data_IF_488566772851
#
_entry.id   IF_488566772851
#
_cell.length_a   1.000
_cell.length_b   1.000
_cell.length_c   1.000
_cell.angle_alpha   90.00
_cell.angle_beta   90.00
_cell.angle_gamma   90.00
#
_symmetry.space_group_name_H-M   'P 1'
#
loop_
_entity.id
_entity.type
_entity.pdbx_description
1 polymer ?
#
# COMPACT_ATOMS: atom_id res chain seq x y z
N UNK A 1 -14.62 38.42 -18.36
CA UNK A 1 -13.55 37.74 -19.20
C UNK A 1 -13.76 35.88 -19.15
N UNK A 2 -13.10 35.70 -20.24
CA UNK A 2 -13.38 33.98 -19.94
C UNK A 2 -12.23 33.38 -19.05
N UNK A 3 -12.93 32.79 -17.76
CA UNK A 3 -12.38 32.27 -16.53
C UNK A 3 -11.21 31.39 -16.83
N UNK A 4 -10.04 31.64 -16.72
CA UNK A 4 -9.13 30.16 -17.29
C UNK A 4 -9.48 29.02 -17.40
N UNK A 5 -9.28 27.97 -17.91
CA UNK A 5 -9.45 26.70 -17.59
C UNK A 5 -9.05 26.09 -16.79
N UNK A 6 -10.08 25.77 -15.64
CA UNK A 6 -9.84 25.10 -14.38
C UNK A 6 -8.45 23.96 -14.44
N UNK A 7 -7.53 24.22 -13.57
CA UNK A 7 -6.85 23.35 -13.86
C UNK A 7 -6.88 21.75 -13.54
N UNK A 8 -6.49 20.61 -14.43
CA UNK A 8 -7.04 19.49 -14.51
C UNK A 8 -5.17 18.90 -13.58
N UNK A 9 -6.02 18.60 -12.54
CA UNK A 9 -5.19 17.52 -11.49
C UNK A 9 -5.34 16.02 -12.42
N UNK A 10 -3.79 15.50 -12.55
CA UNK A 10 -3.81 14.32 -12.41
C UNK A 10 -3.10 13.14 -11.37
N UNK A 11 -4.08 12.22 -11.05
CA UNK A 11 -3.27 10.99 -10.43
C UNK A 11 -2.85 10.04 -11.06
N UNK A 12 -1.93 9.22 -11.04
CA UNK A 12 -1.45 8.22 -11.45
C UNK A 12 -1.33 7.46 -10.56
N UNK A 13 -1.62 5.81 -10.92
CA UNK A 13 -1.01 4.95 -9.40
C UNK A 13 -0.10 4.13 -10.05
N UNK A 14 1.37 4.40 -9.77
CA UNK A 14 2.65 4.11 -9.60
C UNK A 14 2.47 2.34 -9.15
N UNK A 15 1.82 2.43 -8.16
CA UNK A 15 1.37 0.56 -7.96
C UNK A 15 0.05 0.61 -7.04
N UNK A 16 -0.43 -0.72 -7.13
CA UNK A 16 -1.63 -0.76 -6.42
C UNK A 16 -1.58 -2.20 -5.76
N UNK A 17 -0.55 -2.75 -5.74
CA UNK A 17 -0.59 -4.11 -5.05
C UNK A 17 0.07 -3.99 -3.55
N UNK A 18 0.13 -5.07 -2.51
CA UNK A 18 -0.01 -5.36 -0.98
C UNK A 18 2.03 -5.13 -0.97
N UNK A 19 2.44 -5.45 -0.12
CA UNK A 19 3.79 -5.37 0.69
C UNK A 19 4.65 -6.15 -0.50
N UNK A 20 4.20 -7.28 -0.57
CA UNK A 20 4.70 -8.59 -1.37
C UNK A 20 4.55 -8.45 -2.69
N UNK A 21 3.85 -7.32 -3.09
CA UNK A 21 3.77 -7.05 -5.04
C UNK A 21 3.23 -8.31 -5.31
N UNK A 22 2.83 -8.22 -6.78
CA UNK A 22 2.24 -9.29 -7.82
C UNK A 22 3.02 -9.19 -9.00
N UNK A 23 3.40 -10.40 -9.58
CA UNK A 23 3.17 -11.37 -8.63
C UNK A 23 3.61 -12.44 -7.48
N UNK A 24 3.59 -12.68 -6.98
CA UNK A 24 4.11 -13.83 -6.04
C UNK A 24 5.80 -15.03 -6.69
N UNK A 25 6.66 -14.78 -5.93
CA UNK A 25 7.79 -15.86 -6.65
C UNK A 25 7.10 -17.24 -6.76
N UNK A 26 6.62 -17.66 -5.50
CA UNK A 26 6.54 -18.72 -4.83
C UNK A 26 5.25 -19.79 -6.19
N UNK A 27 4.35 -18.84 -6.30
CA UNK A 27 3.33 -19.07 -7.24
C UNK A 27 3.50 -19.26 -8.42
N UNK A 28 4.56 -18.21 -9.06
CA UNK A 28 5.41 -18.51 -10.56
C UNK A 28 6.51 -19.62 -10.68
N UNK A 29 6.61 -20.09 -9.55
CA UNK A 29 7.65 -21.36 -9.84
C UNK A 29 7.04 -22.52 -9.54
N UNK A 30 6.07 -22.60 -8.84
CA UNK A 30 5.14 -23.56 -8.58
C UNK A 30 4.66 -24.65 -10.14
N UNK A 31 5.11 -25.91 -9.71
CA UNK A 31 4.59 -26.70 -11.11
C UNK A 31 3.49 -28.12 -11.15
N UNK A 32 2.27 -27.60 -11.78
CA UNK A 32 2.25 -26.69 -12.63
C UNK A 32 1.88 -25.37 -11.40
N UNK A 33 1.77 -24.03 -12.51
CA UNK A 33 1.26 -22.71 -11.89
C UNK A 33 0.08 -22.68 -11.66
N UNK A 34 -0.62 -23.13 -9.89
CA UNK A 34 -1.84 -23.36 -9.81
C UNK A 34 -2.53 -21.56 -9.64
N UNK A 35 -1.63 -21.15 -8.78
CA UNK A 35 -2.60 -19.32 -8.67
C UNK A 35 -3.37 -18.82 -10.30
N UNK A 36 -3.88 -18.54 -9.87
CA UNK A 36 -4.75 -18.20 -11.37
C UNK A 36 -4.09 -16.18 -11.48
N UNK A 37 -4.13 -15.89 -10.21
CA UNK A 37 -3.64 -14.15 -10.38
C UNK A 37 -2.45 -13.94 -10.77
N UNK A 38 -1.52 -15.08 -10.29
CA UNK A 38 -0.11 -14.92 -10.69
C UNK A 38 -0.12 -15.30 -11.63
N UNK A 39 -0.53 -16.60 -12.30
CA UNK A 39 -0.09 -17.12 -13.59
C UNK A 39 -0.48 -16.35 -14.83
N UNK A 40 -1.86 -15.81 -14.63
CA UNK A 40 -2.14 -14.72 -15.89
C UNK A 40 -1.13 -13.84 -15.82
N UNK A 41 -0.03 -13.09 -14.95
CA UNK A 41 0.65 -12.09 -14.95
C UNK A 41 1.80 -12.43 -16.07
N UNK A 42 1.97 -13.64 -16.77
CA UNK A 42 2.38 -14.25 -17.66
C UNK A 42 2.15 -13.91 -18.89
N UNK A 43 0.78 -13.60 -19.27
CA UNK A 43 -0.18 -13.17 -20.55
C UNK A 43 -0.34 -11.91 -20.33
N UNK A 44 -0.85 -11.25 -22.16
CA UNK A 44 -1.04 -10.01 -22.04
C UNK A 44 -2.14 -9.64 -21.54
N UNK A 45 -3.29 -10.56 -21.48
CA UNK A 45 -4.28 -10.07 -21.02
C UNK A 45 -4.27 -9.96 -19.26
N UNK A 46 -3.74 -10.49 -18.55
CA UNK A 46 -3.33 -10.21 -17.14
C UNK A 46 -2.33 -9.50 -16.76
N UNK A 47 -1.94 -8.44 -17.61
CA UNK A 47 -1.07 -7.58 -16.57
C UNK A 47 -1.67 -6.23 -15.58
N UNK A 48 -2.63 -6.12 -15.67
CA UNK A 48 -3.63 -5.82 -14.77
C UNK A 48 -3.24 -6.32 -13.53
N UNK A 49 -2.67 -7.76 -13.41
CA UNK A 49 -2.77 -8.60 -12.34
C UNK A 49 -1.45 -8.51 -12.09
N UNK A 50 -0.18 -7.77 -12.46
CA UNK A 50 1.14 -7.13 -12.05
C UNK A 50 0.90 -6.42 -11.12
N UNK A 51 1.01 -6.25 -9.93
CA UNK A 51 0.77 -4.88 -9.05
C UNK A 51 1.96 -4.64 -7.86
N UNK A 52 2.62 -3.49 -8.25
CA UNK A 52 3.52 -2.64 -7.64
C UNK A 52 3.01 -2.66 -6.45
N UNK A 53 4.14 -2.00 -5.28
CA UNK A 53 3.95 -1.90 -3.98
C UNK A 53 3.00 -0.30 -4.37
N UNK A 54 2.06 -0.63 -3.66
CA UNK A 54 1.27 1.06 -3.76
C UNK A 54 1.61 1.83 -3.40
N UNK A 55 1.45 3.26 -4.33
CA UNK A 55 1.65 4.14 -4.60
C UNK A 55 1.10 4.82 -5.82
N UNK A 56 1.68 6.84 -5.55
CA UNK A 56 0.48 7.35 -6.22
C UNK A 56 2.05 8.58 -6.88
N UNK A 57 1.41 9.24 -8.10
CA UNK A 57 1.62 9.96 -8.51
C UNK A 57 0.77 11.28 -8.90
N UNK A 58 1.03 12.15 -8.36
CA UNK A 58 -0.04 13.45 -8.09
C UNK A 58 0.46 14.79 -9.60
N UNK A 59 0.16 14.97 -10.31
CA UNK A 59 0.49 15.66 -11.42
C UNK A 59 -0.38 17.10 -11.36
N UNK A 60 0.45 18.03 -10.92
CA UNK A 60 -0.60 18.98 -10.96
C UNK A 60 -0.22 20.44 -12.15
N UNK A 61 -0.93 21.04 -12.84
CA UNK A 61 -0.37 21.70 -13.92
C UNK A 61 -0.25 23.40 -13.22
N UNK A 62 0.61 24.35 -13.78
CA UNK A 62 0.86 25.51 -13.27
C UNK A 62 0.64 26.31 -14.56
N UNK A 63 -0.11 27.73 -14.03
CA UNK A 63 0.43 28.45 -15.06
C UNK A 63 1.70 29.13 -15.66
N UNK A 64 1.47 29.38 -17.05
CA UNK A 64 1.99 29.53 -17.85
C UNK A 64 3.32 28.50 -18.35
N UNK A 65 4.17 29.31 -18.87
CA UNK A 65 5.01 27.61 -19.70
C UNK A 65 5.73 27.39 -18.36
N UNK A 66 5.42 27.38 -16.97
CA UNK A 66 6.06 26.72 -16.32
C UNK A 66 6.17 25.41 -16.14
N UNK A 67 6.87 24.62 -15.67
CA UNK A 67 6.67 22.59 -15.41
C UNK A 67 5.67 22.86 -14.69
N UNK A 68 5.13 21.53 -14.88
CA UNK A 68 3.64 21.08 -13.99
C UNK A 68 4.99 20.68 -12.56
N UNK A 69 3.83 20.69 -11.46
CA UNK A 69 4.24 19.89 -10.45
C UNK A 69 3.41 18.32 -10.28
N UNK A 70 5.26 17.73 -9.62
CA UNK A 70 5.03 16.26 -9.78
C UNK A 70 5.03 15.82 -7.67
N UNK A 71 4.37 15.62 -7.77
CA UNK A 71 4.62 15.28 -6.10
C UNK A 71 4.15 13.52 -6.06
N UNK A 72 5.10 12.57 -5.65
CA UNK A 72 4.92 11.18 -5.19
C UNK A 72 4.56 10.51 -4.55
N UNK A 73 3.38 9.56 -3.54
CA UNK A 73 2.92 9.60 -2.69
C UNK A 73 3.54 7.92 -2.23
N UNK A 74 4.80 7.65 -1.50
CA UNK A 74 5.38 6.81 -1.53
C UNK A 74 6.41 6.26 -2.40
N UNK A 75 7.44 5.74 -2.50
CA UNK A 75 8.90 5.00 -2.51
C UNK A 75 9.16 3.52 -2.59
N UNK A 76 8.33 2.54 -2.59
CA UNK A 76 8.49 1.65 -2.45
C UNK A 76 9.61 0.81 -2.98
N UNK A 77 9.58 -0.82 -2.52
CA UNK A 77 10.81 -1.23 -3.31
C UNK A 77 10.58 -1.64 -4.94
N UNK A 78 9.51 -1.48 -5.52
CA UNK A 78 8.87 -1.04 -6.65
C UNK A 78 9.10 0.03 -7.28
N UNK A 79 9.07 1.31 -6.87
CA UNK A 79 8.85 2.27 -7.15
C UNK A 79 10.12 2.86 -8.39
N UNK A 80 11.22 2.24 -8.41
CA UNK A 80 12.13 2.29 -9.78
C UNK A 80 11.78 1.64 -10.64
N UNK A 81 11.25 0.61 -10.81
CA UNK A 81 10.59 -0.41 -11.94
C UNK A 81 9.30 0.73 -12.39
N UNK A 82 8.49 1.46 -11.38
CA UNK A 82 7.56 1.90 -11.45
C UNK A 82 7.76 3.41 -12.63
N UNK A 83 8.94 3.90 -11.92
CA UNK A 83 9.49 5.39 -12.68
C UNK A 83 10.15 4.91 -14.08
N UNK A 84 10.64 3.60 -14.36
CA UNK A 84 11.33 3.77 -15.57
C UNK A 84 10.44 3.34 -16.36
N UNK A 85 8.79 2.68 -16.49
CA UNK A 85 7.92 2.72 -16.73
C UNK A 85 6.97 4.09 -17.26
N UNK A 86 6.67 4.27 -16.20
CA UNK A 86 5.63 5.78 -16.33
C UNK A 86 6.40 7.14 -16.41
N UNK A 87 7.78 7.41 -15.78
CA UNK A 87 8.02 8.84 -15.91
C UNK A 87 8.27 8.69 -17.82
N UNK A 88 9.16 8.12 -18.05
CA UNK A 88 9.13 8.13 -19.59
C UNK A 88 7.70 8.68 -20.57
N UNK A 89 6.79 7.11 -20.40
CA UNK A 89 5.01 7.16 -20.73
C UNK A 89 4.70 8.38 -20.51
N UNK A 90 4.17 8.60 -19.76
CA UNK A 90 3.59 10.18 -19.33
C UNK A 90 4.11 11.40 -19.20
N UNK A 91 5.68 11.49 -19.76
CA UNK A 91 6.39 12.42 -19.99
C UNK A 91 7.03 13.40 -18.62
N UNK A 92 7.20 12.53 -17.60
CA UNK A 92 7.43 13.07 -16.50
C UNK A 92 8.86 12.84 -16.20
N UNK A 93 9.56 14.63 -15.31
CA UNK A 93 10.86 14.30 -15.28
C UNK A 93 11.53 14.74 -14.06
N UNK A 94 10.71 15.96 -13.67
CA UNK A 94 11.29 16.18 -12.01
C UNK A 94 10.05 15.36 -11.14
N UNK A 95 11.05 15.32 -9.95
CA UNK A 95 9.77 15.24 -8.47
C UNK A 95 10.04 15.81 -7.52
N UNK A 96 8.73 17.48 -7.85
CA UNK A 96 9.11 18.39 -6.16
C UNK A 96 8.93 17.86 -5.54
N UNK A 97 8.22 16.67 -4.86
CA UNK A 97 8.13 16.57 -3.75
C UNK A 97 7.72 14.80 -3.51
N UNK A 98 7.82 14.09 -2.21
CA UNK A 98 7.41 12.80 -1.94
C UNK A 98 7.01 12.98 -0.45
N UNK A 99 5.86 12.73 -0.23
CA UNK A 99 5.07 12.40 0.84
C UNK A 99 5.22 10.67 1.05
N UNK A 100 5.89 11.03 1.75
CA UNK A 100 5.86 8.93 2.74
C UNK A 100 5.28 9.05 3.93
N UNK A 101 4.06 7.98 3.49
CA UNK A 101 3.05 7.30 4.53
C UNK A 101 3.58 7.03 5.78
N UNK A 102 4.37 5.83 5.90
CA UNK A 102 4.79 4.98 6.89
C UNK A 102 6.29 4.33 6.01
N UNK A 103 6.75 3.92 7.26
CA UNK A 103 8.30 3.48 7.31
C UNK A 103 8.55 1.97 7.21
N UNK A 104 7.66 1.59 6.21
CA UNK A 104 8.17 -0.33 5.56
C UNK A 104 7.92 0.02 4.40
N UNK A 105 8.77 -1.37 4.02
CA UNK A 105 9.97 -1.71 3.02
C UNK A 105 9.19 -1.38 1.40
N UNK A 106 7.75 -1.66 1.82
CA UNK A 106 6.44 -0.99 0.71
C UNK A 106 6.33 0.20 0.23
N UNK A 107 7.03 1.44 0.94
CA UNK A 107 6.41 2.65 1.36
C UNK A 107 7.99 2.96 1.11
N UNK A 108 9.32 3.08 1.63
CA UNK A 108 10.15 3.78 1.77
C UNK A 108 11.65 2.95 1.18
N UNK A 109 11.79 1.98 0.62
CA UNK A 109 12.65 1.11 0.21
C UNK A 109 13.11 1.32 -0.99
N UNK A 110 12.54 2.32 -2.06
CA UNK A 110 12.85 2.81 -3.29
C UNK A 110 13.54 4.43 -2.99
N UNK A 111 13.92 4.93 -1.63
CA UNK A 111 14.20 6.04 -1.21
C UNK A 111 15.65 6.27 -1.95
N UNK A 112 16.24 5.58 -1.45
CA UNK A 112 17.70 5.18 -2.61
C UNK A 112 17.92 5.64 -4.07
N UNK A 113 17.36 5.06 -4.50
CA UNK A 113 16.59 5.43 -6.09
C UNK A 113 16.71 6.67 -6.73
N UNK A 114 16.03 7.17 -5.87
CA UNK A 114 15.46 8.68 -6.21
C UNK A 114 17.54 9.57 -6.50
N UNK A 115 17.92 9.06 -6.62
CA UNK A 115 19.46 9.53 -6.84
C UNK A 115 19.26 9.79 -8.25
N UNK A 116 18.68 9.26 -8.86
CA UNK A 116 18.68 9.44 -10.52
C UNK A 116 18.26 10.72 -10.90
N UNK A 117 17.34 11.58 -10.11
CA UNK A 117 17.02 12.65 -9.90
C UNK A 117 18.60 13.67 -9.74
N UNK A 118 18.69 13.44 -8.46
CA UNK A 118 19.61 14.33 -7.81
C UNK A 118 21.06 14.50 -8.23
N UNK A 119 21.82 13.09 -8.83
CA UNK A 119 22.84 12.87 -8.58
C UNK A 119 23.57 14.07 -9.75
N UNK A 120 24.42 14.86 -8.95
CA UNK A 120 25.20 16.06 -9.66
C UNK A 120 24.33 16.99 -10.40
N UNK A 121 22.89 17.23 -9.64
CA UNK A 121 21.97 17.92 -10.74
C UNK A 121 21.31 17.53 -12.05
N UNK A 122 21.65 16.28 -11.69
CA UNK A 122 21.38 15.13 -12.88
C UNK A 122 20.14 16.46 -13.49
N UNK A 123 18.97 15.84 -12.89
CA UNK A 123 17.61 16.80 -13.01
C UNK A 123 17.40 17.92 -12.13
N UNK A 124 17.56 17.97 -10.95
CA UNK A 124 17.25 18.63 -10.01
C UNK A 124 18.31 18.68 -8.66
N UNK A 125 18.26 19.68 -7.95
CA UNK A 125 19.66 19.41 -6.68
C UNK A 125 19.11 18.67 -5.84
N UNK A 126 17.37 18.39 -5.54
CA UNK A 126 17.53 17.98 -4.23
C UNK A 126 15.73 17.92 -4.63
N UNK A 127 15.18 17.00 -3.51
CA UNK A 127 13.70 16.16 -3.66
C UNK A 127 13.41 16.58 -1.99
N UNK A 128 11.91 17.46 -2.12
CA UNK A 128 11.76 17.82 -0.83
C UNK A 128 10.65 16.25 0.04
N UNK A 129 11.16 16.16 0.66
CA UNK A 129 10.26 14.39 1.40
C UNK A 129 9.59 15.41 2.86
N UNK A 130 8.27 14.83 2.68
CA UNK A 130 7.06 15.09 3.47
C UNK A 130 7.11 14.14 4.57
N UNK A 131 7.09 14.07 5.86
CA UNK A 131 7.31 12.69 6.46
C UNK A 131 7.24 12.88 7.96
N UNK A 132 6.10 11.82 8.61
CA UNK A 132 5.99 12.32 9.93
C UNK A 132 7.76 11.76 11.02
N UNK A 133 7.16 12.54 11.85
CA UNK A 133 8.39 12.27 13.11
C UNK A 133 8.73 11.05 13.14
N UNK A 134 7.98 9.73 13.82
CA UNK A 134 8.23 8.95 13.52
C UNK A 134 8.68 7.96 12.53
N UNK A 135 8.05 8.33 11.06
CA UNK A 135 8.46 7.58 10.00
C UNK A 135 10.53 8.29 9.16
N UNK A 136 10.78 9.48 9.96
CA UNK A 136 11.56 9.67 9.84
C UNK A 136 12.68 9.23 10.99
N UNK A 137 12.56 8.93 11.84
CA UNK A 137 13.65 8.20 12.76
C UNK A 137 13.30 5.95 12.23
N UNK A 138 12.86 6.04 11.96
CA UNK A 138 12.87 4.64 11.42
C UNK A 138 13.78 4.68 9.57
N UNK A 139 13.32 5.81 9.05
CA UNK A 139 14.36 5.83 7.69
C UNK A 139 15.85 5.93 8.54
N UNK A 140 16.19 7.04 9.10
CA UNK A 140 17.14 7.25 9.71
C UNK A 140 18.02 5.91 10.00
N UNK A 141 17.21 5.27 10.88
CA UNK A 141 18.04 3.72 11.53
C UNK A 141 17.64 2.70 10.74
N UNK A 142 16.94 3.00 9.39
CA UNK A 142 17.37 1.72 8.74
C UNK A 142 18.60 2.34 7.67
N UNK A 143 18.45 3.43 7.05
CA UNK A 143 19.51 3.85 6.09
C UNK A 143 19.84 5.53 6.27
N UNK A 144 20.96 5.57 7.32
CA UNK A 144 21.40 6.65 7.90
C UNK A 144 22.00 7.11 7.09
N UNK A 145 22.67 7.33 5.67
CA UNK A 145 23.60 7.70 5.03
C UNK A 145 22.13 8.85 4.13
N UNK A 146 20.90 8.57 4.24
CA UNK A 146 20.03 9.74 3.38
C UNK A 146 19.57 10.69 4.18
N UNK A 147 19.72 10.93 5.64
CA UNK A 147 19.80 11.80 6.77
C UNK A 147 20.66 12.24 6.73
N UNK A 148 21.70 11.89 6.73
CA UNK A 148 23.41 12.40 7.44
C UNK A 148 24.14 11.79 6.67
N UNK A 149 24.83 12.90 5.55
CA UNK A 149 26.25 12.74 5.13
C UNK A 149 27.45 11.92 5.61
N UNK A 150 27.71 12.36 6.89
CA UNK A 150 28.53 11.75 7.22
C UNK A 150 28.49 10.14 7.74
N UNK A 151 27.65 9.61 7.20
CA UNK A 151 27.58 8.15 8.17
C UNK A 151 27.65 7.58 6.03
N UNK A 152 28.10 8.37 5.10
CA UNK A 152 27.96 7.79 3.65
C UNK A 152 29.56 7.40 3.76
N UNK A 153 29.74 6.19 3.59
CA UNK A 153 30.74 5.58 2.98
C UNK A 153 31.52 5.87 1.63
N UNK A 154 32.25 6.30 1.39
CA UNK A 154 33.02 6.99 0.51
C UNK A 154 32.58 8.33 -0.45
N UNK A 155 33.13 8.60 -1.70
CA UNK A 155 32.52 9.50 -2.31
C UNK A 155 31.16 8.93 -3.44
N UNK A 156 30.50 8.76 -2.72
CA UNK A 156 29.35 7.69 -3.33
C UNK A 156 28.37 8.90 -3.58
N UNK A 157 27.39 9.01 -5.09
CA UNK A 157 26.39 9.04 -6.06
C UNK A 157 24.85 9.73 -4.39
N UNK A 158 25.16 9.66 -3.68
CA UNK A 158 23.89 9.92 -3.05
C UNK A 158 22.81 10.54 -3.38
N UNK A 159 21.34 9.97 -2.81
CA UNK A 159 19.99 11.50 -3.58
C UNK A 159 20.31 12.47 -2.27
N UNK A 160 19.91 13.66 -2.86
CA UNK A 160 20.16 14.82 -1.96
C UNK A 160 18.39 15.24 -1.85
N UNK A 161 18.31 15.42 -0.46
CA UNK A 161 16.84 15.33 0.29
C UNK A 161 17.35 16.57 1.02
N UNK A 162 16.09 17.01 1.24
CA UNK A 162 15.29 18.42 2.26
C UNK A 162 13.90 17.54 2.91
N UNK A 163 14.22 17.55 4.04
CA UNK A 163 13.29 16.68 4.97
C UNK A 163 12.41 17.45 5.69
N UNK A 164 11.07 17.28 5.72
CA UNK A 164 9.76 18.21 6.11
C UNK A 164 9.29 17.29 7.08
N UNK A 165 8.93 17.82 8.43
CA UNK A 165 8.17 17.32 9.12
C UNK A 165 6.84 17.58 9.04
N UNK A 166 5.75 16.58 8.94
CA UNK A 166 4.85 17.15 8.89
C UNK A 166 3.86 16.31 9.97
N UNK A 167 2.39 17.17 10.57
CA UNK A 167 1.82 16.39 11.48
C UNK A 167 0.35 15.59 11.23
N UNK A 168 0.28 14.66 12.22
CA UNK A 168 -1.36 14.16 11.49
C UNK A 168 -1.80 14.63 12.50
N UNK A 169 -3.67 15.04 10.74
CA UNK A 169 -4.38 15.81 11.08
C UNK A 169 -4.22 17.37 11.31
N UNK A 170 -2.82 17.78 10.61
CA UNK A 170 -2.72 19.00 10.56
C UNK A 170 -2.31 19.50 8.99
N UNK A 171 -3.10 20.42 8.28
CA UNK A 171 -2.90 20.50 6.85
C UNK A 171 -1.36 21.29 6.48
N UNK A 172 -0.80 20.92 5.19
CA UNK A 172 0.40 21.60 5.22
C UNK A 172 0.33 21.80 3.56
N UNK A 173 0.98 22.64 2.97
CA UNK A 173 1.41 22.30 1.88
C UNK A 173 2.62 22.90 1.56
N UNK A 174 2.88 21.95 0.27
CA UNK A 174 3.54 21.31 -0.94
C UNK A 174 4.51 23.09 -1.60
N UNK A 175 5.13 23.58 -1.57
CA UNK A 175 5.52 24.30 -2.53
C UNK A 175 4.85 24.82 -3.24
N UNK A 176 4.08 25.96 -3.92
CA UNK A 176 3.64 26.25 -5.16
C UNK A 176 2.58 25.46 -5.69
N UNK A 177 1.76 24.85 -4.97
CA UNK A 177 0.68 24.09 -4.98
C UNK A 177 -0.48 25.15 -4.13
N UNK A 178 -2.14 25.50 -4.67
CA UNK A 178 -2.90 26.10 -4.24
C UNK A 178 -3.50 26.09 -3.50
N UNK A 179 -3.89 24.36 -2.94
CA UNK A 179 -4.62 23.78 -1.82
C UNK A 179 -4.09 23.24 -0.80
N UNK A 180 -4.75 22.87 0.43
CA UNK A 180 -4.38 21.80 1.54
C UNK A 180 -4.04 20.91 1.33
N UNK A 181 -2.68 19.53 1.67
CA UNK A 181 -2.87 18.52 1.95
C UNK A 181 -3.04 17.78 3.62
N UNK A 182 -3.87 17.43 3.80
CA UNK A 182 -4.20 16.80 5.48
C UNK A 182 -4.10 15.24 5.49
N UNK A 183 -3.19 15.49 6.48
CA UNK A 183 -2.80 13.83 6.74
C UNK A 183 -3.32 13.37 7.37
N UNK A 184 -4.64 12.30 7.29
CA UNK A 184 -5.56 11.59 8.02
C UNK A 184 -4.78 10.49 8.27
N UNK A 185 -4.81 10.59 10.08
CA UNK A 185 -4.27 9.75 10.40
C UNK A 185 -5.04 7.94 10.44
N UNK A 186 -4.24 6.48 9.92
CA UNK A 186 -4.85 5.53 10.01
C UNK A 186 -4.39 4.67 10.94
N UNK A 187 -5.06 3.61 11.31
CA UNK A 187 -4.51 2.49 11.88
C UNK A 187 -4.01 1.43 10.85
N UNK A 188 -2.72 1.46 10.96
CA UNK A 188 -1.97 0.44 9.87
C UNK A 188 -1.90 -0.77 10.41
N UNK A 189 -2.39 -1.89 10.89
CA UNK A 189 -2.62 -3.18 11.29
C UNK A 189 -2.37 -3.21 12.64
N UNK A 190 -1.32 -4.47 13.13
CA UNK A 190 -0.85 -4.23 14.93
C UNK A 190 0.66 -4.02 14.63
N UNK A 191 0.65 -2.50 15.34
CA UNK A 191 1.77 -2.03 15.65
C UNK A 191 2.52 -2.54 16.33
N UNK A 192 3.26 -3.51 16.33
CA UNK A 192 4.52 -4.04 17.61
C UNK A 192 4.90 -3.06 18.05
N UNK A 193 4.97 -1.71 18.40
CA UNK A 193 5.17 -1.13 19.31
C UNK A 193 5.33 -1.80 21.00
N UNK A 194 6.50 -2.68 21.22
CA UNK A 194 6.41 -1.94 22.73
C UNK A 194 7.70 -1.21 23.10
N UNK A 195 7.22 -0.34 23.35
CA UNK A 195 7.90 1.28 24.00
C UNK A 195 9.09 0.37 25.17
N UNK A 196 8.75 -0.45 25.37
CA UNK A 196 9.68 -0.91 26.66
C UNK A 196 10.73 -2.30 26.10
N UNK A 197 10.89 -2.78 25.23
CA UNK A 197 11.55 -3.52 24.22
C UNK A 197 12.53 -3.36 23.62
N UNK A 198 14.13 -3.11 23.75
CA UNK A 198 14.60 -2.92 22.54
C UNK A 198 14.84 -3.77 22.48
N UNK A 199 15.61 -3.75 20.62
CA UNK A 199 15.55 -4.73 19.43
C UNK A 199 16.03 -6.49 20.08
N UNK A 200 15.34 -7.20 20.60
CA UNK A 200 15.50 -8.57 21.05
C UNK A 200 17.48 -9.06 20.31
N UNK A 201 18.34 -9.06 21.19
CA UNK A 201 19.68 -9.36 20.95
C UNK A 201 19.96 -10.24 20.08
N UNK A 202 20.17 -9.66 18.82
CA UNK A 202 20.43 -10.87 17.45
C UNK A 202 22.06 -11.77 18.34
N UNK A 203 21.15 -12.61 18.35
CA UNK A 203 22.25 -14.11 18.59
C UNK A 203 22.75 -14.07 17.32
N UNK A 204 23.86 -14.73 16.16
CA UNK A 204 24.47 -14.73 15.26
C UNK A 204 24.56 -16.36 15.51
N UNK A 205 23.84 -17.18 14.24
CA UNK A 205 24.23 -18.68 14.05
C UNK A 205 25.24 -19.15 13.97
N UNK A 206 26.20 -19.99 14.39
CA UNK A 206 27.28 -20.15 14.24
C UNK A 206 27.55 -20.42 12.87
N UNK A 207 28.82 -19.69 12.57
CA UNK A 207 29.08 -20.02 11.25
C UNK A 207 30.32 -20.89 11.53
N UNK A 208 29.23 -22.37 10.60
CA UNK A 208 30.33 -23.22 10.63
C UNK A 208 31.19 -23.01 9.71
N UNK A 209 32.59 -22.79 9.60
CA UNK A 209 34.01 -22.71 9.21
C UNK A 209 34.66 -23.76 8.81
N UNK A 210 35.04 -24.08 7.63
CA UNK A 210 36.25 -25.40 8.21
C UNK A 210 37.29 -25.15 8.27
N UNK A 211 37.70 -25.14 9.14
CA UNK A 211 39.05 -25.18 10.12
C UNK A 211 40.18 -26.27 8.86
N UNK A 212 41.17 -25.67 8.20
CA UNK A 212 42.15 -25.73 8.20
C UNK A 212 43.14 -26.03 9.19
N UNK A 213 43.26 -27.69 9.29
CA UNK A 213 44.51 -28.55 9.66
C UNK A 213 45.81 -27.96 10.56
N UNK A 214 45.36 -28.12 11.87
CA UNK A 214 46.55 -29.08 12.57
C UNK A 214 46.81 -29.77 13.56
N UNK A 215 47.61 -31.16 13.66
CA UNK A 215 47.93 -31.97 14.25
C UNK A 215 47.90 -32.68 15.24
N UNK A 216 46.99 -33.68 15.51
CA UNK A 216 47.90 -34.92 15.91
C UNK A 216 46.85 -35.60 16.68
N UNK A 217 47.14 -37.35 16.23
CA UNK A 217 47.02 -38.41 16.47
C UNK A 217 45.58 -39.25 17.52
N UNK A 218 45.39 -40.21 17.27
CA UNK A 218 44.14 -41.38 17.34
C UNK A 218 44.09 -42.21 18.11
N UNK A 219 42.78 -42.29 18.42
CA UNK A 219 42.12 -43.26 19.21
C UNK A 219 40.78 -43.86 18.38
N UNK A 220 41.15 -45.73 18.19
CA UNK A 220 40.50 -46.85 17.82
C UNK A 220 39.20 -46.73 18.79
N UNK A 221 38.11 -47.19 19.13
CA UNK A 221 37.47 -48.40 17.76
C UNK A 221 36.34 -48.59 18.41
N UNK A 222 35.46 -49.37 17.68
CA UNK A 222 34.49 -50.04 18.03
C UNK A 222 33.03 -49.49 18.34
N UNK A 223 31.94 -49.94 18.09
CA UNK A 223 30.90 -50.95 17.28
C UNK A 223 29.68 -50.92 17.93
N UNK A 224 28.33 -51.23 17.01
CA UNK A 224 27.16 -51.20 17.72
C UNK A 224 26.01 -50.82 17.08
N UNK A 225 25.44 -52.15 15.70
CA UNK A 225 24.63 -52.14 14.94
C UNK A 225 23.08 -52.84 15.79
N UNK A 226 22.12 -52.34 15.59
CA UNK A 226 20.81 -52.88 15.10
C UNK A 226 19.58 -52.10 14.71
N UNK A 227 19.18 -52.26 13.30
CA UNK A 227 18.24 -51.97 12.59
C UNK A 227 16.88 -52.52 13.20
N UNK A 228 15.29 -52.06 12.76
CA UNK A 228 14.38 -52.69 12.43
C UNK A 228 13.35 -51.44 12.94
N UNK A 229 12.11 -50.83 11.86
CA UNK A 229 11.58 -51.18 10.70
C UNK A 229 9.99 -51.03 10.53
N UNK A 230 9.82 -50.15 9.88
CA UNK A 230 8.32 -50.03 9.34
C UNK A 230 7.75 -48.95 8.25
N UNK A 231 7.38 -48.85 7.58
CA UNK A 231 7.00 -47.83 6.27
C UNK A 231 6.04 -47.06 6.65
N UNK A 232 5.80 -46.10 6.02
CA UNK A 232 4.53 -45.06 6.01
C UNK A 232 5.29 -43.81 4.69
N UNK A 233 5.17 -43.84 3.39
CA UNK A 233 4.20 -43.12 2.54
C UNK A 233 4.16 -41.66 3.09
N UNK A 234 4.62 -40.74 2.47
CA UNK A 234 3.98 -39.62 1.47
C UNK A 234 2.95 -38.91 2.77
N UNK A 235 3.13 -37.85 3.11
CA UNK A 235 2.24 -36.47 2.91
C UNK A 235 2.57 -34.87 3.66
N UNK A 236 2.78 -34.30 2.92
CA UNK A 236 3.14 -33.00 3.55
C UNK A 236 2.29 -32.58 2.66
N UNK A 237 0.90 -31.90 2.86
CA UNK A 237 -0.12 -31.03 2.12
C UNK A 237 -0.96 -30.26 3.45
N UNK A 238 -0.88 -28.98 3.90
CA UNK A 238 -2.35 -28.77 4.33
C UNK A 238 -1.26 -27.48 4.73
N UNK A 239 -2.21 -26.13 3.74
CA UNK A 239 -3.49 -25.54 4.01
C UNK A 239 -4.21 -25.34 5.48
N UNK A 240 -3.52 -24.19 6.16
CA UNK A 240 -4.60 -23.57 6.87
C UNK A 240 -4.19 -22.12 6.40
N UNK A 241 -5.71 -20.87 5.79
CA UNK A 241 -7.34 -21.27 6.66
C UNK A 241 -7.32 -21.08 8.12
N UNK A 242 -7.28 -20.07 8.30
CA UNK A 242 -8.21 -19.56 9.39
C UNK A 242 -9.35 -18.76 9.00
N UNK A 243 -10.71 -19.69 9.37
CA UNK A 243 -11.99 -19.21 9.42
C UNK A 243 -12.16 -19.44 10.71
N UNK A 244 -12.71 -19.04 10.73
CA UNK A 244 -13.93 -18.42 12.05
C UNK A 244 -14.47 -19.75 12.59
N UNK A 245 -14.07 -20.45 13.47
CA UNK A 245 -14.61 -21.62 13.89
C UNK A 245 -15.86 -20.75 15.19
N UNK A 246 -17.24 -20.89 14.78
CA UNK A 246 -18.83 -20.76 15.91
C UNK A 246 -18.29 -22.05 16.29
N UNK A 247 -18.61 -21.92 17.62
CA UNK A 247 -19.06 -22.45 18.54
C UNK A 247 -19.44 -22.85 20.33
N UNK A 248 -20.67 -23.02 20.92
CA UNK A 248 -21.70 -22.76 21.49
C UNK A 248 -21.50 -22.94 22.97
N UNK A 249 -21.82 -22.11 24.02
CA UNK A 249 -22.37 -22.50 25.20
C UNK A 249 -21.81 -21.45 26.33
N UNK A 250 -22.78 -20.54 26.48
CA UNK A 250 -22.99 -19.70 27.80
C UNK A 250 -22.73 -19.83 29.20
N UNK A 251 -22.46 -19.26 30.49
CA UNK A 251 -23.91 -18.78 31.07
C UNK A 251 -23.72 -17.78 31.56
N UNK A 252 -25.49 -17.73 31.24
CA UNK A 252 -25.30 -16.38 31.73
C UNK A 252 -25.87 -15.62 33.26
N UNK A 253 -25.70 -14.41 33.02
CA UNK A 253 -26.01 -13.58 34.33
C UNK A 253 -27.05 -12.50 33.84
N UNK A 254 -27.62 -12.28 34.67
CA UNK A 254 -29.44 -11.57 34.88
C UNK A 254 -28.90 -10.15 34.17
N UNK A 255 -30.32 -9.28 33.34
CA UNK A 255 -30.06 -8.34 32.81
C UNK A 255 -30.48 -7.22 34.23
N UNK A 256 -29.61 -6.19 34.01
CA UNK A 256 -29.86 -4.87 34.38
C UNK A 256 -29.63 -3.60 33.24
N UNK A 257 -31.19 -3.18 33.07
CA UNK A 257 -30.87 -1.93 31.90
C UNK A 257 -30.22 -0.88 32.59
N UNK A 258 -28.72 -0.82 31.75
CA UNK A 258 -27.61 0.31 32.28
C UNK A 258 -27.60 1.35 31.91
N UNK A 259 -28.72 2.71 32.57
CA UNK A 259 -28.89 4.19 31.82
C UNK A 259 -27.37 4.69 31.95
N UNK A 260 -27.57 4.99 30.50
CA UNK A 260 -26.18 5.52 30.05
C UNK A 260 -25.98 7.52 30.99
N UNK A 261 -25.15 7.30 31.80
CA UNK A 261 -25.08 8.45 32.74
C UNK A 261 -23.80 9.67 31.51
N UNK A 262 -24.16 10.78 31.56
CA UNK A 262 -23.56 11.93 31.17
C UNK A 262 -22.37 11.66 31.16
N UNK A 263 -21.41 12.10 29.68
CA UNK A 263 -20.34 12.19 29.48
C UNK A 263 -19.42 12.86 30.62
N UNK A 264 -18.34 12.42 31.02
CA UNK A 264 -17.04 12.87 31.51
C UNK A 264 -16.49 13.50 30.50
N UNK A 265 -15.70 14.65 30.54
CA UNK A 265 -14.68 15.03 29.00
C UNK A 265 -13.13 14.79 29.05
N UNK A 266 -13.22 14.06 27.75
CA UNK A 266 -11.83 13.97 27.71
C UNK A 266 -11.18 13.66 25.66
N UNK A 267 -12.02 14.23 25.23
CA UNK A 267 -12.18 14.09 23.71
C UNK A 267 -12.14 12.97 22.88
N UNK A 268 -13.08 12.53 22.15
CA UNK A 268 -13.72 11.96 20.82
C UNK A 268 -14.65 12.99 20.11
N UNK A 269 -14.09 13.51 18.74
CA UNK A 269 -14.93 14.21 17.65
C UNK A 269 -15.57 15.82 17.74
N UNK A 270 -15.07 16.18 16.64
CA UNK A 270 -15.72 17.27 16.28
C UNK A 270 -15.40 17.27 15.11
N UNK A 271 -16.50 16.96 14.38
CA UNK A 271 -16.86 17.30 13.08
C UNK A 271 -17.67 18.43 12.77
N UNK A 272 -17.06 19.33 12.95
CA UNK A 272 -17.65 20.86 12.99
C UNK A 272 -18.38 20.98 11.42
N UNK A 273 -19.86 20.94 11.53
CA UNK A 273 -20.85 21.12 10.25
C UNK A 273 -20.33 22.59 10.36
N UNK A 274 -20.17 22.94 9.41
CA UNK A 274 -20.59 24.53 9.19
C UNK A 274 -21.62 24.40 7.90
N UNK A 275 -22.87 25.17 8.03
CA UNK A 275 -23.51 25.87 6.98
C UNK A 275 -23.05 26.52 6.00
N UNK A 276 -22.49 26.13 4.65
CA UNK A 276 -22.24 27.13 4.05
C UNK A 276 -22.69 26.45 2.61
N UNK A 277 -23.60 27.15 1.61
CA UNK A 277 -24.11 27.10 0.64
C UNK A 277 -23.02 27.26 -0.85
N UNK A 278 -22.14 26.14 -0.17
CA UNK A 278 -20.77 26.10 -1.24
C UNK A 278 -21.14 24.60 -2.06
N UNK A 279 -21.06 24.68 -3.10
CA UNK A 279 -21.02 23.68 -3.76
C UNK A 279 -19.90 22.22 -3.14
N UNK A 280 -19.81 21.41 -2.89
CA UNK A 280 -19.03 20.83 -2.75
C UNK A 280 -17.67 20.69 -3.34
N UNK A 281 -16.31 20.82 -3.08
CA UNK A 281 -15.37 21.11 -3.52
C UNK A 281 -14.78 19.67 -3.97
N UNK A 282 -14.13 19.10 -5.27
CA UNK A 282 -13.60 17.56 -4.86
C UNK A 282 -12.34 17.78 -4.12
N UNK A 283 -12.39 16.93 -3.38
CA UNK A 283 -11.52 16.37 -2.42
C UNK A 283 -10.56 14.85 -3.10
N UNK A 284 -9.06 14.69 -3.21
CA UNK A 284 -8.84 13.56 -3.08
C UNK A 284 -8.09 13.14 -1.91
N UNK A 285 -8.60 12.19 -1.68
CA UNK A 285 -8.15 11.04 -0.63
C UNK A 285 -7.51 9.93 -0.75
N UNK A 286 -6.06 10.28 -0.69
CA UNK A 286 -5.32 9.29 -1.18
C UNK A 286 -4.94 8.79 0.83
N UNK A 287 -5.29 7.39 1.02
CA UNK A 287 -4.59 6.83 2.07
C UNK A 287 -4.98 5.74 2.37
N UNK A 288 -4.26 4.32 3.11
CA UNK A 288 -3.81 3.08 3.12
C UNK A 288 -4.97 2.84 4.68
N UNK A 289 -6.05 2.46 3.99
CA UNK A 289 -7.30 1.75 5.09
C UNK A 289 -6.79 0.15 4.86
N UNK A 290 -6.18 0.01 6.12
CA UNK A 290 -6.26 -1.85 6.44
C UNK A 290 -7.13 -1.74 6.68
N UNK A 291 -8.16 -3.01 5.80
CA UNK A 291 -9.57 -2.87 6.44
C UNK A 291 -10.28 -4.14 5.12
N UNK A 292 -11.07 -5.52 5.61
CA UNK A 292 -11.47 -5.78 3.96
C UNK A 292 -12.53 -5.23 3.62
N UNK A 293 -12.96 -5.86 2.14
CA UNK A 293 -13.83 -5.11 1.34
C UNK A 293 -15.13 -4.52 1.66
N UNK A 294 -15.79 -5.14 3.08
CA UNK A 294 -16.66 -4.46 3.58
C UNK A 294 -16.31 -3.18 3.67
N UNK A 295 -15.26 -2.83 5.10
CA UNK A 295 -14.96 -1.50 5.60
C UNK A 295 -14.14 -0.38 4.75
N UNK A 296 -13.88 -1.32 3.22
CA UNK A 296 -13.28 -0.32 2.02
C UNK A 296 -14.73 0.41 1.29
N UNK A 297 -15.95 -0.67 1.65
CA UNK A 297 -17.10 0.09 1.04
C UNK A 297 -17.97 0.95 2.14
N UNK A 298 -18.13 0.53 3.33
CA UNK A 298 -18.34 1.53 4.48
C UNK A 298 -17.38 2.94 4.60
N UNK A 299 -16.31 2.83 4.67
CA UNK A 299 -15.60 4.04 4.09
C UNK A 299 -15.56 4.54 2.64
N UNK A 300 -15.75 4.46 2.14
CA UNK A 300 -16.26 4.82 0.70
C UNK A 300 -17.71 5.70 1.14
N UNK A 301 -18.66 5.05 1.41
CA UNK A 301 -19.67 5.35 1.53
C UNK A 301 -19.96 6.75 2.56
N UNK A 302 -19.09 6.48 3.84
CA UNK A 302 -18.74 7.38 4.80
C UNK A 302 -18.37 8.84 4.49
N UNK A 303 -17.31 8.79 3.07
CA UNK A 303 -16.52 9.87 2.69
C UNK A 303 -17.58 10.62 1.65
N UNK A 304 -18.71 10.11 1.09
CA UNK A 304 -19.41 10.52 0.44
C UNK A 304 -18.32 10.52 -1.31
N UNK A 305 -17.69 9.45 -1.24
CA UNK A 305 -16.47 9.84 -2.70
C UNK A 305 -17.43 9.57 -3.98
N UNK A 306 -17.48 9.99 -4.88
CA UNK A 306 -17.92 10.32 -6.45
C UNK A 306 -17.26 9.13 -7.10
N UNK A 307 -16.01 8.74 -6.41
CA UNK A 307 -15.48 7.48 -7.34
C UNK A 307 -14.28 6.94 -6.38
N UNK A 308 -14.49 5.90 -6.24
CA UNK A 308 -13.64 4.95 -5.11
C UNK A 308 -12.45 4.24 -5.99
N UNK A 309 -11.26 4.32 -5.99
CA UNK A 309 -10.43 3.39 -6.33
C UNK A 309 -9.71 2.21 -5.26
N UNK A 310 -10.29 1.09 -5.51
CA UNK A 310 -9.39 0.34 -4.35
C UNK A 310 -8.16 -0.35 -4.61
N UNK A 311 -7.03 -0.32 -3.71
CA UNK A 311 -5.91 -0.72 -3.50
C UNK A 311 -5.46 -1.23 -2.88
N UNK A 312 -4.08 -2.16 -2.84
CA UNK A 312 -3.41 -2.94 -1.35
C UNK A 312 -4.15 -4.23 -2.55
N UNK A 313 -4.05 -4.79 -3.57
CA UNK A 313 -4.79 -6.60 -3.59
C UNK A 313 -3.25 -7.23 -3.90
N UNK A 314 -4.01 -8.10 -3.16
CA UNK A 314 -3.10 -9.39 -2.90
C UNK A 314 -3.43 -9.96 -3.89
N UNK A 315 -2.41 -11.87 -4.09
CA UNK A 315 -2.98 -12.11 -5.67
C UNK A 315 -4.67 -13.19 -5.10
N UNK A 316 -5.40 -13.67 -4.46
CA UNK A 316 -6.51 -14.10 -4.47
C UNK A 316 -7.56 -14.05 -5.21
N UNK A 317 -7.29 -12.75 -5.66
CA UNK A 317 -8.73 -12.39 -6.56
C UNK A 317 -7.74 -11.37 -7.61
N UNK A 318 -8.36 -11.92 -8.93
CA UNK A 318 -7.89 -11.41 -10.45
C UNK A 318 -8.55 -10.04 -10.28
N UNK A 319 -7.65 -9.14 -11.29
CA UNK A 319 -8.32 -7.85 -11.67
C UNK A 319 -9.66 -7.67 -11.74
N UNK A 320 -10.25 -8.91 -12.90
CA UNK A 320 -11.35 -9.16 -13.71
C UNK A 320 -12.49 -8.96 -12.60
N UNK A 321 -11.96 -9.62 -11.69
CA UNK A 321 -13.31 -10.39 -10.64
C UNK A 321 -13.49 -8.76 -9.88
N UNK A 322 -12.68 -8.18 -9.96
CA UNK A 322 -12.96 -7.22 -9.36
C UNK A 322 -13.29 -6.14 -9.80
N UNK A 323 -13.53 -6.18 -10.97
CA UNK A 323 -13.89 -5.26 -12.04
C UNK A 323 -15.39 -5.71 -12.05
N UNK A 324 -16.15 -6.88 -12.17
CA UNK A 324 -17.11 -7.63 -12.17
C UNK A 324 -17.87 -7.69 -10.90
N UNK A 325 -17.18 -7.56 -9.98
CA UNK A 325 -17.96 -6.86 -8.52
C UNK A 325 -18.17 -5.53 -8.48
N UNK A 326 -17.33 -4.63 -8.47
CA UNK A 326 -17.37 -3.54 -8.69
C UNK A 326 -18.92 -2.80 -9.87
N UNK A 327 -19.26 -3.77 -10.86
CA UNK A 327 -20.00 -3.72 -11.88
C UNK A 327 -21.22 -3.69 -11.27
N UNK A 328 -21.49 -5.35 -10.36
CA UNK A 328 -22.96 -5.14 -9.53
C UNK A 328 -23.23 -4.48 -8.96
N UNK A 329 -22.19 -4.33 -7.93
CA UNK A 329 -22.63 -2.95 -6.74
C UNK A 329 -23.12 -2.09 -7.54
N UNK A 330 -23.16 -1.45 -8.80
CA UNK A 330 -23.38 -0.63 -9.76
C UNK A 330 -24.36 -0.89 -10.17
N UNK A 331 -25.15 -2.12 -9.96
CA UNK A 331 -26.54 -2.83 -10.64
C UNK A 331 -26.25 -3.23 -12.26
N UNK A 332 -25.01 -2.92 -12.75
CA UNK A 332 -24.86 -3.89 -14.31
C UNK A 332 -25.07 -5.19 -13.93
N UNK A 333 -25.66 -5.64 -15.24
CA UNK A 333 -25.87 -7.04 -15.27
C UNK A 333 -24.24 -7.44 -15.98
N UNK A 334 -23.73 -8.54 -14.95
CA UNK A 334 -22.24 -9.23 -15.06
C UNK A 334 -22.61 -10.69 -16.05
N UNK A 335 -23.80 -11.23 -16.39
CA UNK A 335 -23.70 -12.36 -16.85
C UNK A 335 -22.89 -13.95 -15.85
N UNK A 336 -22.18 -14.53 -17.02
CA UNK A 336 -21.41 -15.26 -16.23
C UNK A 336 -20.26 -15.51 -15.31
N UNK A 337 -20.33 -13.86 -15.59
CA UNK A 337 -19.26 -13.21 -14.27
C UNK A 337 -19.71 -13.69 -13.00
N UNK A 338 -20.79 -13.15 -12.87
CA UNK A 338 -21.53 -13.80 -11.30
C UNK A 338 -21.53 -14.84 -10.74
N UNK A 339 -20.56 -15.94 -11.59
CA UNK A 339 -21.05 -17.48 -11.19
C UNK A 339 -19.31 -17.99 -11.18
N UNK A 340 -18.95 -17.09 -10.90
CA UNK A 340 -17.05 -17.22 -10.82
C UNK A 340 -16.67 -16.82 -8.67
N UNK A 341 -16.33 -18.04 -8.77
CA UNK A 341 -16.06 -18.05 -6.78
C UNK A 341 -16.61 -17.14 -6.19
N UNK A 342 -15.01 -16.35 -6.39
CA UNK A 342 -14.88 -14.82 -6.13
C UNK A 342 -15.84 -13.63 -5.91
N UNK A 343 -16.39 -14.02 -7.34
CA UNK A 343 -17.35 -12.57 -7.78
C UNK A 343 -19.04 -13.10 -6.58
N UNK A 344 -18.89 -14.14 -6.97
CA UNK A 344 -20.60 -14.81 -6.05
C UNK A 344 -20.44 -14.44 -4.33
N UNK A 345 -18.73 -15.16 -3.65
CA UNK A 345 -18.59 -14.99 -2.41
C UNK A 345 -18.96 -13.34 -2.43
N UNK A 346 -18.12 -12.22 -2.88
CA UNK A 346 -18.53 -10.83 -2.79
C UNK A 346 -19.78 -10.55 -2.62
N UNK A 347 -20.75 -10.93 -3.45
CA UNK A 347 -21.78 -10.51 -3.80
C UNK A 347 -23.19 -11.15 -2.84
N UNK A 348 -22.72 -12.63 -2.27
CA UNK A 348 -23.15 -12.94 -1.08
C UNK A 348 -22.80 -12.27 0.16
N UNK A 349 -21.58 -11.54 -0.06
CA UNK A 349 -21.13 -10.63 1.92
C UNK A 349 -22.25 -9.15 1.66
N UNK A 350 -22.68 -8.42 -0.10
CA UNK A 350 -23.10 -7.12 0.09
C UNK A 350 -24.85 -7.13 0.22
N UNK A 351 -25.35 -8.47 -0.14
CA UNK A 351 -26.74 -8.80 -0.59
C UNK A 351 -27.66 -8.58 0.84
N UNK A 352 -26.93 -8.76 1.81
CA UNK A 352 -27.36 -8.14 3.17
C UNK A 352 -27.60 -7.01 3.51
N UNK A 353 -26.65 -6.45 2.56
CA UNK A 353 -26.34 -4.87 3.15
C UNK A 353 -26.98 -4.06 2.38
N UNK A 354 -28.34 -3.36 2.32
CA UNK A 354 -29.12 -2.22 1.80
C UNK A 354 -27.86 -1.00 1.21
N UNK A 355 -27.11 -1.27 2.51
CA UNK A 355 -25.99 -0.02 2.98
C UNK A 355 -24.92 0.33 1.59
N UNK A 356 -24.96 -0.88 0.78
CA UNK A 356 -23.78 -0.63 -0.52
C UNK A 356 -24.39 0.02 -1.86
N UNK A 357 -26.00 -0.37 -2.10
CA UNK A 357 -26.17 0.35 -3.13
C UNK A 357 -25.49 1.42 -3.90
N UNK A 358 -25.04 1.63 -5.24
CA UNK A 358 -25.60 2.61 -5.76
C UNK A 358 -23.65 3.21 -5.75
N UNK A 359 -23.37 2.85 -4.65
CA UNK A 359 -21.54 3.28 -4.82
C UNK A 359 -20.85 2.73 -5.97
N UNK A 360 -20.38 3.70 -6.48
CA UNK A 360 -19.20 3.62 -7.57
C UNK A 360 -17.72 3.22 -6.67
N UNK A 361 -17.59 1.46 -7.34
CA UNK A 361 -16.02 1.65 -6.79
C UNK A 361 -15.62 0.57 -7.39
N UNK A 362 -14.16 0.77 -7.75
CA UNK A 362 -13.42 -0.21 -8.90
C UNK A 362 -11.78 -0.47 -8.59
N UNK A 363 -11.73 -1.93 -9.16
CA UNK A 363 -9.87 -2.05 -8.83
C UNK A 363 -8.82 -0.96 -9.53
N UNK A 364 -8.17 0.12 -8.88
CA UNK A 364 -7.34 0.30 -9.79
C UNK A 364 -6.24 -0.18 -10.40
N UNK A 365 -5.45 -0.09 -11.11
CA UNK A 365 -4.41 -0.83 -11.29
C UNK A 365 -3.07 0.11 -11.90
N UNK A 366 -1.94 -0.67 -11.81
CA UNK A 366 -0.71 0.31 -12.30
C UNK A 366 -0.42 1.12 -13.40
N UNK A 367 -0.64 1.90 -13.32
CA UNK A 367 -0.33 2.95 -14.50
C UNK A 367 -1.96 3.78 -14.47
N UNK A 368 -2.89 3.28 -13.95
CA UNK A 368 -4.23 3.75 -14.65
C UNK A 368 -4.47 5.64 -14.07
N UNK A 369 -4.65 6.16 -14.99
CA UNK A 369 -4.75 8.08 -14.47
C UNK A 369 -5.74 8.19 -14.54
N UNK A 370 -6.25 9.09 -13.55
CA UNK A 370 -7.32 9.39 -13.03
C UNK A 370 -7.46 11.12 -12.98
N UNK A 371 -8.30 11.39 -13.38
CA UNK A 371 -8.40 13.13 -13.86
C UNK A 371 -9.30 14.09 -13.08
N UNK A 372 -8.89 15.18 -12.16
CA UNK A 372 -10.05 15.76 -11.74
C UNK A 372 -9.87 17.26 -11.92
N UNK A 373 -11.00 17.97 -12.13
CA UNK A 373 -11.48 19.15 -12.46
C UNK A 373 -12.68 19.60 -10.79
N UNK A 374 -12.83 20.92 -11.17
CA UNK A 374 -13.54 21.24 -10.03
C UNK A 374 -14.95 20.92 -9.96
N UNK A 375 -15.39 20.28 -11.05
CA UNK A 375 -16.65 19.72 -11.79
C UNK A 375 -17.16 18.33 -11.84
N UNK A 376 -15.78 17.59 -11.96
CA UNK A 376 -15.85 15.98 -12.59
C UNK A 376 -14.66 15.34 -12.03
N UNK A 377 -14.68 14.44 -12.16
CA UNK A 377 -13.63 13.13 -11.89
C UNK A 377 -13.67 12.11 -12.77
N UNK A 378 -12.90 11.95 -13.42
CA UNK A 378 -12.74 10.63 -14.70
C UNK A 378 -11.41 9.73 -14.96
N UNK A 379 -11.50 8.80 -14.89
CA UNK A 379 -9.99 7.74 -15.60
C UNK A 379 -9.90 7.85 -17.18
N UNK A 380 -8.69 7.58 -17.33
CA UNK A 380 -8.12 7.24 -18.77
C UNK A 380 -8.89 5.60 -19.63
N UNK A 381 -9.82 5.60 -18.63
CA UNK A 381 -10.67 4.15 -19.56
C UNK A 381 -12.00 4.19 -19.47
N UNK A 382 -12.08 5.13 -19.21
CA UNK A 382 -14.10 5.94 -18.84
C UNK A 382 -14.35 7.11 -19.67
#
# INVERSE_FOLDING_TARGET
MPTAPTPTIEFIFHGTGTSSSIPNVACLTDDPITCETCGSTLTPQGQKNKRRNTGGILRIPRDGDRPERVIVIDVGKTFLSAALDLFPRYGLRRIDAVLLTHPHADAMNGLDDLRGWTLRGSIQDHIDIYVSAFTLREVQRSFPYLVAKEFATGGGDIPEFRWHIIKENEPFRVEGIEFDITPIAVHHGRLFTNDEAGPPGFTPTPNDTPGMSRTATPSRSRLGLHLHGSAAHSRHSSVESLELRNSPSSPSINGQSLKISEPAPGHVSVLQSQPTSAKPKPYMCYGFVVGDFMGALATAKRLGAKRTYMVGFGHSIPHSDWVSIGEALEGKVIGEQAKRPHVKKALEMVSPSKEVDGVWIRPAHDGLQVFADATKIWDAEQ
#
